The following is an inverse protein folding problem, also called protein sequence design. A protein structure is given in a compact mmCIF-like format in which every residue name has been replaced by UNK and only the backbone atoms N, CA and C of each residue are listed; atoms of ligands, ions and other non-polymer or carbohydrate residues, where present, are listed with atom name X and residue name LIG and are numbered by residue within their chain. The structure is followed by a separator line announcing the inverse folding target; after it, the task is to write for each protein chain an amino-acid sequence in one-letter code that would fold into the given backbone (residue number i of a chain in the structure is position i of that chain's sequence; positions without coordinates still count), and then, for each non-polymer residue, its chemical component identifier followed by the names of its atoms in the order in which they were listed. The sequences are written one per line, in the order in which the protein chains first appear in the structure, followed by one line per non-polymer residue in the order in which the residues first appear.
data_IF_834622462652
#
_entry.id   IF_834622462652
#
_cell.length_a   1.000
_cell.length_b   1.000
_cell.length_c   1.000
_cell.angle_alpha   90.00
_cell.angle_beta   90.00
_cell.angle_gamma   90.00
#
_symmetry.space_group_name_H-M   'P 1'
#
loop_
_entity.id
_entity.type
_entity.pdbx_description
1 polymer ?
#
# COMPACT_ATOMS: atom_id res chain seq x y z
N UNK A 1 10.82 -13.71 -10.60
CA UNK A 1 11.04 -13.18 -11.31
C UNK A 1 10.25 -11.98 -11.78
N UNK A 2 9.53 -12.02 -12.16
CA UNK A 2 7.82 -11.07 -12.33
C UNK A 2 7.29 -10.57 -11.00
N UNK A 3 7.76 -10.70 -9.70
CA UNK A 3 6.71 -10.39 -8.59
C UNK A 3 7.96 -9.55 -7.94
N UNK A 4 9.25 -10.20 -8.11
CA UNK A 4 10.58 -9.03 -7.31
C UNK A 4 10.79 -8.09 -8.53
N UNK A 5 9.95 -7.77 -9.86
CA UNK A 5 9.80 -6.76 -10.82
C UNK A 5 8.82 -5.48 -10.46
N UNK A 6 7.56 -6.13 -9.66
CA UNK A 6 6.33 -5.77 -9.41
C UNK A 6 7.03 -5.06 -7.83
N UNK A 7 7.32 -5.66 -6.93
CA UNK A 7 8.10 -5.17 -5.72
C UNK A 7 8.73 -4.26 -5.77
N UNK A 8 9.96 -4.05 -6.93
CA UNK A 8 10.69 -2.87 -7.28
C UNK A 8 9.79 -1.38 -7.97
N UNK A 9 9.38 -1.95 -8.92
CA UNK A 9 8.17 -0.95 -9.46
C UNK A 9 7.12 -0.32 -8.25
N UNK A 10 6.47 -1.29 -7.16
CA UNK A 10 6.18 -0.23 -6.53
C UNK A 10 6.91 0.57 -5.80
N UNK A 11 7.90 -0.33 -5.11
CA UNK A 11 8.57 0.78 -4.35
C UNK A 11 9.29 2.29 -4.30
N UNK A 12 9.78 2.08 -5.69
CA UNK A 12 9.96 2.96 -6.72
C UNK A 12 8.89 4.29 -6.59
N UNK A 13 7.76 3.53 -6.82
CA UNK A 13 6.36 4.50 -6.97
C UNK A 13 6.17 5.38 -5.57
N UNK A 14 6.23 4.27 -4.16
CA UNK A 14 6.22 4.99 -3.11
C UNK A 14 7.34 6.21 -3.01
N UNK A 15 8.35 6.00 -3.62
CA UNK A 15 9.73 7.01 -3.17
C UNK A 15 9.58 8.24 -4.57
N UNK A 16 9.49 8.02 -5.22
CA UNK A 16 9.44 9.12 -5.98
C UNK A 16 7.74 10.03 -6.92
N UNK A 17 6.66 9.10 -7.10
CA UNK A 17 5.71 9.57 -7.25
C UNK A 17 4.34 10.28 -6.70
N UNK A 18 4.68 10.45 -5.13
CA UNK A 18 3.66 10.83 -4.23
C UNK A 18 2.33 11.94 -5.14
N UNK A 19 1.88 11.96 -5.77
CA UNK A 19 0.84 12.86 -6.30
C UNK A 19 -0.44 12.73 -5.56
N UNK A 20 -0.41 11.96 -4.43
CA UNK A 20 -1.76 11.78 -3.51
C UNK A 20 -1.90 10.79 -2.75
N UNK A 21 -2.45 10.50 -1.74
CA UNK A 21 -2.63 9.35 -0.41
C UNK A 21 -2.56 8.14 -0.62
N UNK A 22 -4.00 8.46 -1.90
CA UNK A 22 -4.59 7.31 -2.60
C UNK A 22 -3.91 6.75 -3.71
N UNK A 23 -2.63 7.40 -4.11
CA UNK A 23 -1.37 6.90 -4.78
C UNK A 23 -0.57 6.26 -3.75
N UNK A 24 -0.18 6.44 -3.05
CA UNK A 24 0.75 6.03 -1.58
C UNK A 24 -0.32 4.68 -0.96
N UNK A 25 -1.81 4.82 -0.57
CA UNK A 25 -1.88 3.69 -0.31
C UNK A 25 -1.76 2.44 -1.27
N UNK A 26 -2.53 2.85 -2.61
CA UNK A 26 -2.27 1.53 -3.72
C UNK A 26 -1.26 1.09 -4.11
N UNK A 27 -0.35 1.99 -4.00
CA UNK A 27 1.27 1.15 -4.03
C UNK A 27 1.73 0.77 -2.53
N UNK A 28 1.32 0.44 -1.39
CA UNK A 28 1.85 -0.11 0.02
C UNK A 28 0.96 -1.56 -0.20
N UNK A 29 -0.51 -0.87 -0.89
CA UNK A 29 -1.29 -2.85 -0.95
C UNK A 29 -0.44 -3.49 -2.34
N UNK A 30 0.19 -3.08 -3.20
CA UNK A 30 0.39 -3.75 -4.40
C UNK A 30 1.62 -4.54 -3.80
N UNK A 31 2.48 -3.76 -2.92
CA UNK A 31 4.01 -4.34 -2.45
C UNK A 31 3.64 -5.13 -1.39
N UNK A 32 2.74 -4.90 -0.29
CA UNK A 32 1.98 -6.14 0.37
C UNK A 32 1.58 -7.18 -0.67
N UNK A 33 0.88 -7.42 -1.72
CA UNK A 33 0.53 -8.74 -2.69
C UNK A 33 1.84 -9.03 -3.50
N UNK A 34 2.82 -8.48 -3.93
CA UNK A 34 3.82 -8.88 -4.14
C UNK A 34 4.55 -9.96 -3.14
N UNK A 35 4.60 -9.40 -2.00
CA UNK A 35 4.97 -10.30 -1.23
C UNK A 35 4.79 -11.40 -0.18
N UNK A 36 3.64 -11.56 -0.44
CA UNK A 36 2.50 -12.60 -0.01
C UNK A 36 2.52 -13.74 -1.35
N UNK A 37 2.55 -13.07 -2.55
CA UNK A 37 2.73 -14.02 -3.66
C UNK A 37 4.29 -15.00 -3.68
N UNK A 38 5.45 -14.14 -3.37
CA UNK A 38 6.88 -14.30 -2.92
C UNK A 38 6.84 -15.57 -1.99
N UNK A 39 6.40 -15.06 -0.91
CA UNK A 39 6.37 -15.85 0.66
C UNK A 39 4.99 -17.30 0.35
N UNK A 40 4.43 -17.19 -0.39
CA UNK A 40 3.10 -18.35 -0.51
C UNK A 40 3.82 -19.76 -0.35
N UNK A 41 4.59 -19.99 -0.94
CA UNK A 41 4.95 -21.13 -1.51
C UNK A 41 6.16 -21.79 0.23
N UNK A 42 6.73 -20.80 0.66
CA UNK A 42 7.75 -20.75 1.81
C UNK A 42 7.02 -20.94 3.46
N UNK A 43 6.57 -19.92 3.17
CA UNK A 43 6.02 -19.35 4.51
C UNK A 43 4.52 -19.27 4.60
N UNK A 44 3.49 -20.58 4.31
CA UNK A 44 2.26 -20.46 4.32
C UNK A 44 1.35 -19.36 5.43
N UNK A 45 1.64 -20.33 6.84
CA UNK A 45 0.80 -19.70 7.87
C UNK A 45 1.11 -18.21 8.36
N UNK A 46 2.69 -17.69 8.03
CA UNK A 46 2.61 -16.34 8.07
C UNK A 46 2.17 -15.54 7.30
N UNK A 47 2.49 -16.26 5.81
CA UNK A 47 1.48 -14.97 4.91
C UNK A 47 -0.10 -15.27 4.70
N UNK A 48 -0.51 -16.08 5.18
CA UNK A 48 -2.05 -16.36 5.92
C UNK A 48 -2.31 -14.79 7.02
N UNK A 49 -1.42 -14.74 8.14
CA UNK A 49 -1.63 -13.79 9.07
C UNK A 49 -0.86 -12.24 8.87
N UNK A 50 -0.17 -12.51 7.68
CA UNK A 50 0.24 -10.68 7.04
C UNK A 50 -0.43 -10.39 6.05
N UNK A 51 -1.58 -11.58 5.30
CA UNK A 51 -2.83 -11.24 4.43
C UNK A 51 -3.86 -10.51 5.74
N UNK A 52 -4.07 -11.04 6.57
CA UNK A 52 -5.20 -10.50 7.90
C UNK A 52 -4.46 -9.20 8.71
N UNK A 53 -3.61 -8.88 9.02
CA UNK A 53 -2.64 -7.83 9.09
C UNK A 53 -2.52 -6.69 8.09
N UNK A 54 -2.73 -7.22 6.76
CA UNK A 54 -3.37 -6.13 5.45
C UNK A 54 -4.47 -5.89 5.41
N UNK A 55 -5.13 -6.23 5.76
CA UNK A 55 -6.73 -6.20 5.66
C UNK A 55 -6.98 -4.83 6.19
N UNK A 56 -6.57 -5.08 7.54
CA UNK A 56 -7.08 -4.25 8.92
C UNK A 56 -6.18 -2.75 8.57
N UNK A 57 -4.84 -2.93 7.81
CA UNK A 57 -3.70 -1.52 7.39
C UNK A 57 -4.90 -1.15 5.77
N UNK A 58 -5.21 -1.97 5.08
CA UNK A 58 -6.13 -1.19 4.09
C UNK A 58 -7.03 -0.82 4.38
N UNK A 59 -7.84 -0.87 5.61
CA UNK A 59 -9.24 -0.53 6.32
C UNK A 59 -8.77 0.92 6.87
N UNK A 60 -7.59 1.06 7.89
CA UNK A 60 -7.04 1.98 8.51
C UNK A 60 -6.57 2.98 7.51
N UNK A 61 -5.86 2.91 6.96
CA UNK A 61 -5.25 3.36 5.26
C UNK A 61 -7.15 4.53 5.00
N UNK A 62 -7.99 3.71 4.19
CA UNK A 62 -8.91 4.22 3.99
C UNK A 62 -9.69 4.96 4.85
N UNK A 63 -9.72 4.82 6.09
CA UNK A 63 -9.99 5.85 7.09
C UNK A 63 -9.61 6.97 7.07
N UNK A 64 -7.82 6.99 7.70
CA UNK A 64 -7.63 8.22 7.18
C UNK A 64 -7.31 9.19 6.27
N UNK A 65 -8.36 8.11 4.78
CA UNK A 65 -8.04 8.95 3.49
C UNK A 65 -9.61 9.83 3.76
N UNK A 66 -10.22 9.22 4.14
CA UNK A 66 -11.45 9.67 4.37
C UNK A 66 -11.89 10.94 4.92
N UNK A 67 -11.13 10.78 6.05
CA UNK A 67 -10.61 12.21 7.05
C UNK A 67 -10.18 13.20 6.48
N UNK A 68 -9.00 12.97 5.92
CA UNK A 68 -7.80 13.74 4.81
C UNK A 68 -9.01 14.27 3.88
N UNK A 69 -9.55 13.73 3.12
CA UNK A 69 -10.50 14.34 2.56
C UNK A 69 -11.23 15.60 2.51
N UNK A 70 -11.99 14.78 4.00
CA UNK A 70 -12.85 16.07 4.54
C UNK A 70 -12.42 17.32 5.56
N UNK A 71 -11.02 17.19 5.50
CA UNK A 71 -10.53 18.17 6.67
C UNK A 71 -9.70 19.31 5.04
N UNK A 72 -9.28 18.57 3.82
CA UNK A 72 -8.67 19.87 2.74
C UNK A 72 -9.71 19.23 1.77
N UNK A 73 -10.46 18.98 1.42
CA UNK A 73 -11.42 18.88 0.06
C UNK A 73 -10.13 18.13 -1.13
N UNK A 74 -9.21 17.73 -0.51
CA UNK A 74 -8.45 16.93 -1.82
C UNK A 74 -7.17 16.07 -1.27
N UNK A 75 -6.97 15.07 -1.82
CA UNK A 75 -5.95 14.28 -1.45
C UNK A 75 -4.87 14.49 -1.52
N UNK A 76 -4.17 15.10 -2.55
CA UNK A 76 -3.18 15.92 -2.86
C UNK A 76 -1.85 16.16 -1.64
N UNK A 77 -0.95 15.09 -1.33
CA UNK A 77 0.26 15.45 -0.10
C UNK A 77 0.49 16.43 -0.36
N UNK A 78 0.74 17.55 -1.19
CA UNK A 78 1.21 18.72 -1.00
C UNK A 78 0.26 19.91 -0.30
N UNK A 79 -0.71 19.21 -0.22
CA UNK A 79 -1.62 20.27 0.47
C UNK A 79 -1.60 20.59 2.06
N UNK A 80 -0.89 19.22 2.31
CA UNK A 80 0.02 19.19 3.85
C UNK A 80 0.97 19.70 4.32
N UNK A 81 1.52 20.82 3.41
CA UNK A 81 2.80 20.95 3.81
C UNK A 81 2.23 22.82 4.01
#
# INVERSE_FOLDING_TARGET
MIEILMFVAGLVKIVFDLKGIVVLLVSMELLSLALVCLCWGCYWVYSVWFLMVMVVHSVVGMLILLWVVRYFGNDKVGSFV
#
